data_IF_924529905981
#
_entry.id   IF_924529905981
#
_cell.length_a   1.000
_cell.length_b   1.000
_cell.length_c   1.000
_cell.angle_alpha   90.00
_cell.angle_beta   90.00
_cell.angle_gamma   90.00
#
_symmetry.space_group_name_H-M   'P 1'
#
loop_
_entity.id
_entity.type
_entity.pdbx_description
1 polymer ?
#
# COMPACT_ATOMS: atom_id res chain seq x y z
N UNK A 1 13.25 -24.59 7.95
CA UNK A 1 12.42 -23.14 8.96
C UNK A 1 12.03 -22.93 8.12
N UNK A 2 10.60 -22.80 8.64
CA UNK A 2 9.83 -22.13 7.10
C UNK A 2 10.35 -20.13 7.30
N UNK A 3 10.44 -19.54 6.70
CA UNK A 3 10.60 -17.97 6.47
C UNK A 3 9.58 -17.65 6.49
N UNK A 4 9.59 -16.26 6.68
CA UNK A 4 8.04 -15.78 6.44
C UNK A 4 8.49 -13.93 5.79
N UNK A 5 7.89 -14.09 4.50
CA UNK A 5 8.23 -12.50 4.19
C UNK A 5 6.57 -11.53 4.36
N UNK A 6 7.36 -10.54 4.96
CA UNK A 6 6.35 -9.61 5.20
C UNK A 6 6.19 -8.67 4.39
N UNK A 7 4.71 -8.41 3.38
CA UNK A 7 5.05 -7.45 2.26
C UNK A 7 3.74 -6.26 2.68
N UNK A 8 4.89 -5.15 2.91
CA UNK A 8 3.74 -3.77 3.08
C UNK A 8 3.65 -3.07 1.99
N UNK A 9 2.15 -2.70 1.53
CA UNK A 9 1.86 -2.17 0.14
C UNK A 9 1.32 -0.68 0.78
N UNK A 10 2.21 0.57 0.26
CA UNK A 10 1.43 1.80 0.85
C UNK A 10 1.34 2.62 -0.94
N UNK A 11 -0.28 3.40 -0.34
CA UNK A 11 -0.14 4.02 -1.91
C UNK A 11 -1.62 5.14 -1.25
N UNK A 12 -1.57 6.22 -1.85
CA UNK A 12 -2.38 7.04 -2.36
C UNK A 12 -3.75 6.88 -2.87
N UNK A 13 -3.82 5.82 -3.80
CA UNK A 13 -5.10 5.56 -4.75
C UNK A 13 -5.13 4.10 -4.16
N UNK A 14 -6.68 4.25 -3.42
CA UNK A 14 -6.83 2.45 -3.25
C UNK A 14 -7.24 1.49 -4.60
N UNK A 15 -7.09 1.62 -5.32
CA UNK A 15 -8.34 0.96 -6.52
C UNK A 15 -6.85 0.26 -7.19
N UNK A 16 -5.41 1.36 -7.38
CA UNK A 16 -4.22 0.79 -8.04
C UNK A 16 -3.65 -0.15 -6.79
N UNK A 17 -4.16 0.34 -5.17
CA UNK A 17 -3.32 -0.84 -4.47
C UNK A 17 -3.73 -1.87 -4.40
N UNK A 18 -5.19 -2.32 -4.38
CA UNK A 18 -5.96 -3.02 -4.37
C UNK A 18 -5.94 -4.66 -5.70
N UNK A 19 -5.63 -3.73 -7.31
CA UNK A 19 -5.29 -4.52 -8.32
C UNK A 19 -3.75 -5.00 -7.94
N UNK A 20 -2.48 -4.17 -7.79
CA UNK A 20 -1.75 -4.97 -7.07
C UNK A 20 -1.97 -6.32 -5.87
N UNK A 21 -2.48 -5.92 -5.24
CA UNK A 21 -2.19 -6.74 -3.84
C UNK A 21 -3.50 -8.31 -4.32
N UNK A 22 -4.03 -7.84 -5.66
CA UNK A 22 -4.90 -8.89 -6.74
C UNK A 22 -3.85 -10.11 -7.20
N UNK A 23 -2.71 -9.22 -8.12
CA UNK A 23 -1.68 -9.70 -8.99
C UNK A 23 -0.91 -10.50 -7.88
N UNK A 24 -0.52 -10.10 -6.50
CA UNK A 24 0.14 -10.71 -5.58
C UNK A 24 -0.53 -11.69 -5.05
N UNK A 25 -1.68 -11.81 -5.16
CA UNK A 25 -2.45 -13.02 -4.72
C UNK A 25 -2.61 -14.35 -5.30
N UNK A 26 -2.80 -13.40 -7.30
CA UNK A 26 -3.22 -14.45 -8.59
C UNK A 26 -1.26 -15.67 -8.05
N UNK A 27 -0.18 -14.87 -8.12
CA UNK A 27 0.83 -15.39 -8.16
C UNK A 27 0.69 -16.59 -7.28
N UNK A 28 1.19 -16.20 -5.85
CA UNK A 28 1.04 -16.91 -4.64
C UNK A 28 0.11 -18.08 -4.92
N UNK A 29 -1.00 -18.22 -5.29
CA UNK A 29 -2.16 -19.29 -5.56
C UNK A 29 -1.67 -19.69 -6.65
N UNK A 30 -1.11 -19.42 -8.13
CA UNK A 30 -0.63 -20.39 -8.96
C UNK A 30 0.83 -21.12 -8.22
N UNK A 31 1.43 -20.80 -7.43
CA UNK A 31 2.63 -21.45 -6.85
C UNK A 31 2.29 -22.05 -5.73
N UNK A 32 1.74 -22.17 -5.16
CA UNK A 32 0.84 -23.27 -3.74
C UNK A 32 1.51 -22.76 -2.47
N UNK A 33 1.74 -21.33 -2.62
CA UNK A 33 2.41 -21.16 -1.07
C UNK A 33 1.49 -20.69 -0.96
N UNK A 34 1.63 -20.74 0.90
CA UNK A 34 0.67 -20.26 2.23
C UNK A 34 0.27 -19.01 2.02
N UNK A 35 -0.50 -17.99 1.76
CA UNK A 35 -1.18 -16.68 2.16
C UNK A 35 -1.78 -16.26 3.13
N UNK A 36 -1.13 -15.85 3.76
CA UNK A 36 -2.05 -14.52 4.81
C UNK A 36 -2.89 -13.24 3.82
N UNK A 37 -3.98 -13.38 3.15
CA UNK A 37 -4.20 -12.75 2.49
C UNK A 37 -4.45 -10.96 2.92
N UNK A 38 -4.64 -10.41 2.18
CA UNK A 38 -4.24 -8.94 1.88
C UNK A 38 -5.13 -8.46 2.95
N UNK A 39 -4.37 -8.02 4.50
CA UNK A 39 -4.88 -7.65 5.54
C UNK A 39 -5.48 -5.41 5.90
N UNK A 40 -6.67 -5.01 5.58
CA UNK A 40 -6.62 -3.89 5.30
C UNK A 40 -5.65 -3.06 6.30
N UNK A 41 -5.25 -2.60 6.63
CA UNK A 41 -4.45 -1.76 7.57
C UNK A 41 -5.34 -0.60 7.62
N UNK A 42 -5.45 0.07 8.87
CA UNK A 42 -5.99 1.55 8.75
C UNK A 42 -5.42 2.68 7.86
N UNK A 43 -6.50 3.65 7.03
CA UNK A 43 -6.14 4.48 6.32
C UNK A 43 -5.12 5.32 7.08
N UNK A 44 -3.96 6.10 6.91
CA UNK A 44 -4.01 7.32 7.36
C UNK A 44 -4.60 8.41 6.56
N UNK A 45 -4.76 9.13 7.68
CA UNK A 45 -5.71 11.00 7.02
C UNK A 45 -4.52 11.27 7.33
N UNK A 46 -3.61 12.50 6.67
CA UNK A 46 -3.47 13.84 6.81
C UNK A 46 -4.34 15.03 6.44
N UNK A 47 -4.76 15.58 7.60
CA UNK A 47 -5.77 17.00 7.27
C UNK A 47 -4.46 18.57 7.27
N UNK A 48 -4.40 18.92 6.27
CA UNK A 48 -3.78 20.13 6.18
C UNK A 48 -4.74 21.25 6.05
N UNK A 49 -5.01 22.24 6.80
CA UNK A 49 -6.15 23.18 7.12
C UNK A 49 -5.06 24.72 6.73
N UNK A 50 -5.80 25.37 6.14
CA UNK A 50 -4.85 26.42 5.49
C UNK A 50 -6.09 27.95 5.56
N UNK A 51 -5.49 29.07 5.77
CA UNK A 51 -6.70 29.95 5.53
C UNK A 51 -6.36 30.37 4.01
N UNK A 52 -7.22 30.01 3.39
CA UNK A 52 -7.44 31.08 1.87
C UNK A 52 -6.68 31.96 1.79
N UNK A 53 -6.55 32.84 2.52
CA UNK A 53 -6.29 34.57 2.19
C UNK A 53 -4.76 34.46 2.63
N UNK A 54 -3.79 35.20 1.82
CA UNK A 54 -2.61 34.99 2.38
C UNK A 54 -2.21 36.23 2.99
N UNK A 55 -3.16 37.76 2.99
CA UNK A 55 -2.85 38.67 3.83
C UNK A 55 -3.93 38.70 4.98
N UNK A 56 -4.76 37.74 5.28
CA UNK A 56 -5.37 37.74 6.53
C UNK A 56 -6.71 38.56 6.64
N UNK A 57 -6.37 39.77 5.56
CA UNK A 57 -7.83 40.49 5.59
C UNK A 57 -8.76 40.20 4.60
N UNK A 58 -10.28 40.87 5.12
CA UNK A 58 -11.55 39.93 4.41
C UNK A 58 -11.81 38.92 5.44
N UNK A 59 -12.76 37.97 4.51
CA UNK A 59 -13.74 36.89 5.19
C UNK A 59 -12.50 35.63 5.51
N UNK A 60 -12.89 35.45 6.98
CA UNK A 60 -12.01 34.32 6.94
C UNK A 60 -12.93 33.32 6.93
N UNK A 61 -12.10 32.52 5.68
CA UNK A 61 -12.30 31.02 5.40
C UNK A 61 -10.88 30.71 5.05
N UNK A 62 -11.46 29.07 5.43
CA UNK A 62 -10.70 28.04 5.32
C UNK A 62 -10.59 26.90 4.20
N UNK A 63 -9.61 26.47 3.64
CA UNK A 63 -9.43 25.50 2.85
C UNK A 63 -9.28 24.16 3.79
N UNK A 64 -9.38 22.83 3.07
CA UNK A 64 -8.83 21.64 4.01
C UNK A 64 -8.71 20.77 2.89
N UNK A 65 -7.55 20.67 2.94
CA UNK A 65 -6.95 19.40 2.03
C UNK A 65 -6.61 18.18 2.44
N UNK A 66 -7.09 17.55 2.21
CA UNK A 66 -6.86 15.99 2.76
C UNK A 66 -5.54 14.78 1.75
N UNK A 67 -4.65 14.68 2.31
CA UNK A 67 -4.09 13.30 1.71
C UNK A 67 -4.68 11.74 2.63
N UNK A 68 -5.08 10.47 1.61
CA UNK A 68 -5.21 9.63 2.58
C UNK A 68 -4.20 8.36 1.79
N UNK A 69 -3.14 8.15 2.98
CA UNK A 69 -2.52 6.79 2.85
C UNK A 69 -3.25 5.64 3.08
N UNK A 70 -3.16 4.82 1.92
CA UNK A 70 -3.69 3.34 2.27
C UNK A 70 -3.01 2.49 2.34
N UNK A 71 -2.81 1.46 3.33
CA UNK A 71 -2.13 0.69 3.72
C UNK A 71 -2.66 -0.95 3.46
N UNK A 72 -1.56 -1.88 2.73
CA UNK A 72 -2.26 -3.54 3.05
C UNK A 72 -0.85 -4.20 3.73
N UNK A 73 -0.93 -4.93 4.16
CA UNK A 73 0.08 -6.22 4.78
C UNK A 73 -0.85 -7.33 3.94
N UNK A 74 0.31 -7.94 3.16
CA UNK A 74 0.48 -9.95 2.99
C UNK A 74 2.25 -10.47 3.52
N UNK A 75 1.19 -11.65 4.18
CA UNK A 75 2.50 -12.33 4.83
C UNK A 75 2.30 -13.25 3.86
N UNK A 76 3.50 -13.67 3.49
CA UNK A 76 3.64 -15.44 2.46
C UNK A 76 5.07 -15.93 3.20
N UNK A 77 4.59 -17.02 3.03
CA UNK A 77 5.56 -18.21 3.02
C UNK A 77 6.97 -17.74 2.33
N UNK A 78 8.28 -17.56 2.38
CA UNK A 78 9.84 -17.61 1.97
C UNK A 78 9.82 -18.46 1.18
N UNK A 79 9.89 -18.83 -0.14
CA UNK A 79 10.19 -19.58 -1.46
C UNK A 79 11.00 -18.60 -2.19
N UNK A 80 12.19 -19.05 -2.79
CA UNK A 80 12.90 -17.94 -3.80
C UNK A 80 12.12 -18.15 -4.82
N UNK A 81 11.37 -19.06 -5.36
CA UNK A 81 10.70 -18.94 -6.87
C UNK A 81 9.22 -17.75 -6.60
N UNK A 82 8.79 -17.81 -5.96
CA UNK A 82 8.00 -16.85 -5.67
C UNK A 82 8.41 -15.61 -5.17
N UNK A 83 9.46 -15.22 -4.60
CA UNK A 83 10.09 -14.10 -4.46
C UNK A 83 10.51 -13.29 -5.66
N UNK A 84 10.69 -13.76 -6.60
CA UNK A 84 12.03 -13.39 -8.10
C UNK A 84 10.67 -13.21 -8.91
N UNK A 85 9.33 -13.81 -8.67
CA UNK A 85 8.06 -13.69 -9.32
C UNK A 85 7.36 -12.66 -8.94
N UNK A 86 6.99 -12.14 -7.30
CA UNK A 86 7.10 -10.95 -6.84
C UNK A 86 7.43 -9.85 -7.46
N UNK A 87 8.97 -9.66 -7.18
CA UNK A 87 9.59 -8.87 -8.18
C UNK A 87 9.50 -8.26 -9.30
N UNK A 88 8.96 -9.17 -10.51
CA UNK A 88 9.20 -9.27 -11.31
C UNK A 88 7.49 -8.48 -11.79
N UNK A 89 6.46 -8.45 -10.88
CA UNK A 89 5.77 -7.77 -11.21
C UNK A 89 5.47 -6.01 -11.95
N UNK A 90 5.05 -5.57 -12.64
CA UNK A 90 4.98 -4.18 -12.90
C UNK A 90 4.36 -3.32 -11.98
N UNK A 91 4.94 -2.85 -10.95
CA UNK A 91 3.96 -2.04 -9.95
C UNK A 91 3.86 -0.51 -10.74
N UNK A 92 2.58 0.13 -10.64
CA UNK A 92 2.55 1.70 -10.60
C UNK A 92 3.30 2.52 -9.76
N UNK A 93 3.67 3.72 -10.43
CA UNK A 93 4.64 4.59 -9.60
C UNK A 93 4.01 5.28 -8.45
N UNK A 94 2.98 4.92 -8.24
CA UNK A 94 1.80 5.61 -7.14
C UNK A 94 1.91 4.40 -5.50
N UNK A 95 2.24 3.34 -6.44
CA UNK A 95 2.19 2.16 -5.22
C UNK A 95 3.90 1.51 -5.04
N UNK A 96 3.87 1.98 -3.03
CA UNK A 96 5.41 1.45 -2.49
C UNK A 96 5.05 0.38 -2.00
N UNK A 97 6.44 -0.65 -2.40
CA UNK A 97 6.22 -1.71 -2.06
C UNK A 97 7.64 -1.87 -0.83
N UNK A 98 6.93 -2.40 0.13
CA UNK A 98 8.32 -2.99 0.58
C UNK A 98 8.38 -4.66 1.49
N UNK A 99 9.09 -5.12 1.30
CA UNK A 99 9.64 -6.53 1.42
C UNK A 99 10.78 -6.78 2.64
N UNK A 100 9.94 -7.38 4.13
CA UNK A 100 10.47 -7.49 5.18
C UNK A 100 10.94 -9.36 5.13
N UNK A 101 11.89 -9.96 5.07
CA UNK A 101 12.30 -11.07 5.20
C UNK A 101 12.31 -11.39 7.10
N UNK A 102 11.35 -12.14 7.74
CA UNK A 102 11.28 -12.74 9.29
C UNK A 102 11.37 -14.03 9.09
#
# INVERSE_FOLDING_TARGET
MVRKARIRLTSTDAKKLNEVCEQIKRIAQKTGVRISGPIPLPTKRLVITTMRTPCGEGTKTWDRFELRIHKRLIDIDADERTMRQIMRIRVPDDVKIEIELT
#
